data_IF_314729109913
#
_entry.id   IF_314729109913
#
_cell.length_a   1.000
_cell.length_b   1.000
_cell.length_c   1.000
_cell.angle_alpha   90.00
_cell.angle_beta   90.00
_cell.angle_gamma   90.00
#
_symmetry.space_group_name_H-M   'P 1'
#
loop_
_entity.id
_entity.type
_entity.pdbx_description
1 polymer ?
#
# COMPACT_ATOMS: atom_id res chain seq x y z
N UNK A 1 23.16 -15.77 2.69
CA UNK A 1 21.68 -15.69 2.81
C UNK A 1 21.72 -15.13 4.28
N UNK A 2 21.27 -13.75 4.92
CA UNK A 2 21.38 -13.82 5.81
C UNK A 2 20.07 -14.19 6.25
N UNK A 3 19.53 -14.93 8.07
CA UNK A 3 18.51 -14.97 8.64
C UNK A 3 17.07 -14.38 8.16
N UNK A 4 16.15 -14.47 7.69
CA UNK A 4 15.29 -13.61 7.72
C UNK A 4 15.17 -12.74 8.94
N UNK A 5 15.10 -11.46 8.84
CA UNK A 5 14.87 -10.45 10.72
C UNK A 5 13.51 -9.93 10.91
N UNK A 6 13.00 -9.91 11.96
CA UNK A 6 11.82 -9.20 12.41
C UNK A 6 12.70 -8.04 13.58
N UNK A 7 11.94 -6.98 13.06
CA UNK A 7 12.35 -5.63 13.93
C UNK A 7 10.77 -5.72 14.72
N UNK A 8 11.18 -6.06 16.14
CA UNK A 8 10.51 -5.32 17.48
C UNK A 8 10.30 -4.30 17.86
N UNK A 9 8.52 -3.55 17.82
CA UNK A 9 9.06 -1.98 17.97
C UNK A 9 7.89 -2.10 19.19
N UNK A 10 8.21 -2.18 20.13
CA UNK A 10 7.64 -1.30 21.59
C UNK A 10 7.06 0.03 21.52
N UNK A 11 5.84 0.72 20.92
CA UNK A 11 6.01 2.08 21.26
C UNK A 11 6.14 2.55 22.54
N UNK A 12 5.34 1.71 23.82
CA UNK A 12 5.17 2.60 24.42
C UNK A 12 6.20 2.47 25.34
N UNK A 13 7.60 1.76 25.47
CA UNK A 13 8.56 1.87 26.20
C UNK A 13 9.69 2.44 25.01
N UNK A 14 9.38 3.18 23.69
CA UNK A 14 10.07 2.95 22.55
C UNK A 14 11.37 2.24 22.54
N UNK A 15 10.96 0.76 22.68
CA UNK A 15 12.58 -0.10 22.85
C UNK A 15 12.07 -0.85 21.30
N UNK A 16 12.71 -0.87 20.84
CA UNK A 16 13.36 -1.67 19.73
C UNK A 16 14.37 -2.70 19.27
N UNK A 17 14.28 -4.02 18.78
CA UNK A 17 14.87 -4.87 18.57
C UNK A 17 14.79 -5.68 17.40
N UNK A 18 15.77 -6.25 16.80
CA UNK A 18 16.14 -7.27 15.89
C UNK A 18 16.31 -8.28 16.11
N UNK A 19 15.72 -9.23 15.56
CA UNK A 19 15.82 -10.64 16.33
C UNK A 19 15.72 -11.24 14.81
N UNK A 20 16.22 -12.68 14.65
CA UNK A 20 15.98 -14.08 13.87
C UNK A 20 15.17 -13.90 13.78
N UNK A 21 13.92 -14.80 12.46
CA UNK A 21 12.54 -15.19 12.58
C UNK A 21 13.25 -17.17 12.31
N UNK A 22 11.94 -17.32 13.74
CA UNK A 22 12.75 -18.90 13.83
C UNK A 22 12.94 -19.66 11.96
N UNK A 23 13.73 -20.79 12.39
CA UNK A 23 14.86 -20.63 10.89
C UNK A 23 13.96 -21.75 10.22
N UNK A 24 12.54 -22.24 10.57
CA UNK A 24 11.87 -22.97 9.85
C UNK A 24 10.65 -22.27 8.93
N UNK A 25 10.41 -21.02 9.37
CA UNK A 25 9.33 -20.29 8.68
C UNK A 25 9.57 -19.75 7.76
N UNK A 26 11.20 -19.36 7.18
CA UNK A 26 11.02 -19.14 5.86
C UNK A 26 10.74 -19.95 4.80
N UNK A 27 10.87 -21.47 5.39
CA UNK A 27 10.42 -22.55 4.33
C UNK A 27 8.35 -22.74 4.65
N UNK A 28 8.03 -22.70 5.84
CA UNK A 28 6.71 -23.41 6.21
C UNK A 28 5.73 -22.58 5.59
N UNK A 29 5.96 -20.57 5.36
CA UNK A 29 5.60 -19.61 5.35
C UNK A 29 5.99 -18.86 4.21
N UNK A 30 7.14 -19.08 3.94
CA UNK A 30 7.74 -18.07 2.64
C UNK A 30 8.09 -16.69 3.24
N UNK A 31 7.34 -15.97 3.34
CA UNK A 31 7.44 -14.46 3.49
C UNK A 31 6.13 -14.15 3.56
N UNK A 32 6.25 -12.36 3.74
CA UNK A 32 5.35 -11.13 3.43
C UNK A 32 3.90 -11.90 4.46
N UNK A 33 2.87 -11.83 3.81
CA UNK A 33 1.56 -12.73 4.82
C UNK A 33 1.77 -13.84 5.23
N UNK A 34 2.03 -14.64 4.54
CA UNK A 34 2.54 -15.98 5.61
C UNK A 34 3.07 -16.05 6.89
N UNK A 35 4.07 -15.06 6.57
CA UNK A 35 5.10 -14.71 7.79
C UNK A 35 4.40 -13.71 9.11
N UNK A 36 3.48 -12.72 8.86
CA UNK A 36 2.08 -12.16 9.20
C UNK A 36 1.50 -13.05 10.25
N UNK A 37 0.75 -13.85 9.38
CA UNK A 37 -0.08 -14.87 9.95
C UNK A 37 0.91 -15.88 11.02
N UNK A 38 1.89 -16.17 10.81
CA UNK A 38 2.66 -16.98 11.89
C UNK A 38 2.81 -16.05 12.93
N UNK A 39 2.91 -15.29 12.77
CA UNK A 39 3.35 -13.77 14.24
C UNK A 39 1.87 -13.42 14.61
N UNK A 40 0.42 -13.55 13.94
CA UNK A 40 -0.20 -13.31 14.45
C UNK A 40 -0.70 -14.37 15.50
N UNK A 41 -1.03 -15.70 14.77
CA UNK A 41 -1.13 -16.65 15.62
C UNK A 41 -0.48 -16.68 17.24
N UNK A 42 0.97 -16.73 16.71
CA UNK A 42 1.40 -16.53 18.25
C UNK A 42 0.94 -15.40 19.32
N UNK A 43 1.06 -14.13 18.72
CA UNK A 43 1.10 -12.80 19.73
C UNK A 43 -0.74 -12.48 19.85
N UNK A 44 -1.63 -12.92 18.56
CA UNK A 44 -2.61 -11.82 19.35
C UNK A 44 -3.78 -13.21 19.74
N UNK A 45 -4.05 -12.23 21.13
CA UNK A 45 -5.01 -13.03 22.14
C UNK A 45 -6.25 -13.14 21.62
N UNK A 46 -7.15 -13.75 21.55
CA UNK A 46 -8.55 -13.69 21.13
C UNK A 46 -9.14 -12.76 21.42
N UNK A 47 -9.06 -12.79 23.45
CA UNK A 47 -9.80 -11.22 24.24
C UNK A 47 -9.51 -9.94 23.73
N UNK A 48 -8.33 -9.74 23.05
CA UNK A 48 -7.46 -8.65 22.79
C UNK A 48 -8.35 -7.66 21.78
N UNK A 49 -8.68 -6.49 21.94
CA UNK A 49 -9.71 -5.81 20.64
C UNK A 49 -8.69 -5.36 19.75
N UNK A 50 -9.16 -4.71 18.56
CA UNK A 50 -8.45 -4.60 17.53
C UNK A 50 -7.60 -3.25 18.08
N UNK A 51 -8.47 -2.17 18.51
CA UNK A 51 -7.29 -1.00 18.98
C UNK A 51 -6.45 -1.18 19.98
N UNK A 52 -6.56 -2.09 20.91
CA UNK A 52 -5.75 -2.18 22.38
C UNK A 52 -4.67 -2.14 21.55
N UNK A 53 -3.20 -1.57 22.44
CA UNK A 53 -1.92 -1.32 22.77
C UNK A 53 -1.52 -2.72 22.41
N UNK A 54 -1.68 -3.75 23.17
CA UNK A 54 -1.12 -4.95 23.09
C UNK A 54 -1.66 -5.53 22.03
N UNK A 55 -2.99 -5.40 20.95
CA UNK A 55 -3.01 -5.74 19.35
C UNK A 55 -1.44 -5.79 18.80
N UNK A 56 -1.45 -6.51 18.29
CA UNK A 56 -0.19 -6.58 17.03
C UNK A 56 -0.94 -5.73 15.32
N UNK A 57 0.34 -5.22 15.19
CA UNK A 57 0.17 -4.64 13.68
C UNK A 57 1.52 -4.66 13.02
N UNK A 58 1.43 -5.27 11.94
CA UNK A 58 2.57 -6.28 11.06
C UNK A 58 2.73 -5.48 9.71
N UNK A 59 4.19 -5.27 9.33
CA UNK A 59 4.21 -5.13 7.93
C UNK A 59 5.05 -6.56 7.87
N UNK A 60 4.90 -7.31 7.06
CA UNK A 60 6.51 -7.92 6.23
C UNK A 60 6.44 -7.99 4.57
N UNK A 61 7.60 -7.83 4.06
CA UNK A 61 7.75 -8.21 2.75
C UNK A 61 8.58 -10.11 2.74
N UNK A 62 7.95 -10.43 1.11
CA UNK A 62 8.24 -11.28 0.92
C UNK A 62 9.87 -11.76 0.44
N UNK A 63 10.22 -12.70 -0.20
CA UNK A 63 11.30 -13.09 -0.29
C UNK A 63 12.36 -12.60 -1.43
N UNK A 64 11.31 -12.56 -2.63
CA UNK A 64 11.28 -11.74 -3.58
C UNK A 64 11.42 -9.58 -3.81
N UNK A 65 11.10 -9.65 -2.50
CA UNK A 65 10.92 -7.77 -2.60
C UNK A 65 12.08 -7.54 -2.39
N UNK A 66 12.22 -6.00 -3.11
CA UNK A 66 13.63 -5.81 -2.81
C UNK A 66 14.78 -6.52 -4.04
N UNK A 67 14.64 -7.32 -4.82
CA UNK A 67 14.96 -7.66 -5.71
C UNK A 67 14.62 -7.84 -7.17
N UNK A 68 15.82 -8.07 -7.96
CA UNK A 68 15.54 -7.35 -9.78
C UNK A 68 14.23 -8.47 -10.24
N UNK A 69 13.74 -9.24 -9.18
CA UNK A 69 12.45 -10.04 -9.42
C UNK A 69 11.19 -9.18 -10.19
N UNK A 70 10.62 -9.49 -11.22
CA UNK A 70 9.65 -8.85 -12.40
C UNK A 70 8.80 -8.36 -11.22
N UNK A 71 8.27 -7.16 -10.67
CA UNK A 71 7.10 -6.77 -9.55
C UNK A 71 7.55 -7.29 -7.89
N UNK A 72 8.30 -7.70 -7.87
CA UNK A 72 9.17 -7.98 -6.19
C UNK A 72 8.94 -6.54 -5.54
N UNK A 73 7.88 -5.67 -4.87
CA UNK A 73 7.75 -4.52 -4.59
C UNK A 73 6.88 -4.93 -3.33
N UNK A 74 5.90 -6.06 -3.60
CA UNK A 74 4.93 -6.00 -2.28
C UNK A 74 5.44 -6.26 -1.13
N UNK A 75 4.25 -5.49 0.01
CA UNK A 75 4.33 -5.32 1.26
C UNK A 75 2.80 -6.05 1.92
N UNK A 76 3.05 -6.33 3.11
CA UNK A 76 1.05 -6.44 3.56
C UNK A 76 1.89 -6.13 5.16
N UNK A 77 0.71 -5.35 5.48
CA UNK A 77 0.08 -4.99 6.65
C UNK A 77 -1.07 -5.44 6.93
N UNK A 78 -0.56 -6.43 8.52
CA UNK A 78 -2.00 -7.61 8.79
C UNK A 78 -1.75 -7.07 10.38
N UNK A 79 -3.43 -7.33 10.92
CA UNK A 79 -3.32 -6.89 11.99
C UNK A 79 -4.71 -7.65 12.93
N UNK A 80 -5.37 -7.25 13.86
CA UNK A 80 -6.66 -7.75 14.33
C UNK A 80 -8.17 -6.55 13.14
N UNK A 81 -8.73 -6.80 12.42
CA UNK A 81 -9.26 -5.77 11.75
C UNK A 81 -10.64 -4.52 12.99
N UNK A 82 -10.42 -3.69 12.48
CA UNK A 82 -11.20 -2.91 12.89
C UNK A 82 -12.61 -2.93 12.57
N UNK A 83 -12.54 -2.68 10.90
CA UNK A 83 -13.67 -2.92 10.27
C UNK A 83 -14.66 -4.16 10.86
N UNK A 84 -14.06 -5.66 10.93
CA UNK A 84 -14.68 -6.44 11.02
C UNK A 84 -14.54 -7.58 12.21
N UNK A 85 -13.27 -7.17 12.90
CA UNK A 85 -12.97 -7.75 14.42
C UNK A 85 -12.64 -8.86 14.48
N UNK A 86 -12.05 -9.46 13.12
CA UNK A 86 -11.75 -10.33 12.57
C UNK A 86 -9.85 -10.55 12.02
N UNK A 87 -9.60 -11.95 11.61
CA UNK A 87 -8.35 -10.98 10.85
C UNK A 87 -8.22 -10.13 9.64
N UNK A 88 -7.42 -9.20 9.73
CA UNK A 88 -7.12 -7.75 8.85
C UNK A 88 -5.98 -8.26 8.18
N UNK A 89 -5.83 -8.14 6.88
CA UNK A 89 -4.46 -8.39 6.06
C UNK A 89 -5.16 -7.12 4.76
N UNK A 90 -3.66 -6.73 4.57
CA UNK A 90 -4.02 -5.55 2.90
C UNK A 90 -3.02 -5.35 2.45
N UNK A 91 -2.73 -5.49 1.03
CA UNK A 91 -1.14 -5.60 0.50
C UNK A 91 -1.29 -4.13 -0.55
N UNK A 92 -0.44 -3.96 -0.54
CA UNK A 92 0.71 -2.47 -1.13
C UNK A 92 1.65 -2.72 -1.85
N UNK A 93 1.92 -2.26 -3.29
CA UNK A 93 2.73 -2.21 -3.92
C UNK A 93 3.89 -0.63 -3.54
N UNK A 94 4.64 0.15 -4.97
CA UNK A 94 5.20 1.11 -4.62
C UNK A 94 6.72 0.37 -4.05
N UNK A 95 7.74 1.40 -3.55
CA UNK A 95 9.18 1.33 -2.70
C UNK A 95 9.68 0.85 -1.59
N UNK A 96 8.21 1.35 -0.61
CA UNK A 96 8.17 0.65 0.73
C UNK A 96 8.98 -0.41 1.43
N UNK A 97 7.95 -1.17 0.56
CA UNK A 97 8.58 -2.87 0.86
C UNK A 97 9.69 -3.17 0.39
N UNK A 98 9.93 -3.08 -0.89
CA UNK A 98 11.77 -3.02 -1.04
C UNK A 98 12.39 -2.02 0.03
N UNK A 99 12.07 -1.12 0.60
CA UNK A 99 12.97 -0.29 1.41
C UNK A 99 13.08 -0.49 2.46
N UNK A 100 12.19 -1.59 3.16
CA UNK A 100 12.24 -1.86 4.69
C UNK A 100 13.03 -3.43 4.58
N UNK A 101 13.06 -3.74 3.21
CA UNK A 101 14.40 -5.08 3.03
C UNK A 101 15.97 -4.77 2.43
N UNK A 102 15.82 -3.01 2.15
CA UNK A 102 17.30 -2.91 2.58
C UNK A 102 17.70 -2.32 3.42
N UNK A 103 16.58 -2.33 4.53
CA UNK A 103 17.52 -1.47 6.13
C UNK A 103 17.04 -2.76 6.54
N UNK A 104 17.11 -4.26 5.79
CA UNK A 104 17.71 -5.24 6.34
C UNK A 104 16.44 -6.13 7.44
N UNK A 105 14.62 -5.06 6.68
CA UNK A 105 13.94 -5.72 7.85
C UNK A 105 13.28 -6.65 6.89
N UNK A 106 12.54 -7.96 6.87
CA UNK A 106 12.05 -8.70 6.74
C UNK A 106 10.32 -9.11 7.05
N UNK A 107 10.23 -8.54 8.22
CA UNK A 107 9.01 -7.88 8.76
C UNK A 107 9.19 -7.10 10.00
N UNK A 108 8.57 -6.20 9.84
CA UNK A 108 8.47 -5.31 11.43
C UNK A 108 7.10 -5.40 12.31
N UNK A 109 7.11 -5.81 13.58
CA UNK A 109 6.27 -5.91 14.52
C UNK A 109 6.15 -4.88 15.60
N UNK A 110 4.56 -4.51 15.62
CA UNK A 110 4.59 -3.30 16.05
C UNK A 110 3.80 -3.80 17.23
N UNK A 111 3.98 -3.21 18.44
CA UNK A 111 2.83 -3.41 19.73
C UNK A 111 2.91 -2.19 20.37
N UNK A 112 1.50 -1.61 21.56
CA UNK A 112 1.96 -0.48 22.50
C UNK A 112 1.14 0.67 21.58
N UNK A 113 1.43 1.66 22.17
CA UNK A 113 1.02 2.74 21.76
C UNK A 113 2.22 3.84 22.47
N UNK A 114 2.23 4.74 21.53
CA UNK A 114 3.32 5.79 21.94
C UNK A 114 2.57 6.86 22.58
N UNK A 115 3.53 7.96 23.40
CA UNK A 115 2.64 8.63 24.62
C UNK A 115 2.32 10.04 23.63
N UNK A 116 2.89 9.95 22.49
CA UNK A 116 2.20 11.12 21.78
C UNK A 116 2.19 10.90 20.30
N UNK A 117 1.22 11.41 19.28
CA UNK A 117 1.49 11.12 17.85
C UNK A 117 3.17 11.19 17.42
N UNK A 118 3.74 10.25 16.57
CA UNK A 118 5.37 9.88 16.51
C UNK A 118 5.37 9.25 15.29
N UNK A 119 6.36 9.23 14.58
CA UNK A 119 6.42 8.61 13.11
C UNK A 119 7.82 7.88 13.71
N UNK A 120 7.35 6.14 13.25
CA UNK A 120 8.67 5.69 13.59
C UNK A 120 9.38 5.29 12.63
N UNK A 121 10.81 6.51 12.72
CA UNK A 121 11.97 5.78 12.00
C UNK A 121 12.85 5.35 11.82
N UNK A 122 13.52 4.62 10.72
CA UNK A 122 14.21 3.26 10.53
C UNK A 122 15.28 4.12 9.88
N UNK A 123 15.93 4.04 9.58
CA UNK A 123 17.62 4.08 9.03
C UNK A 123 18.68 3.40 9.29
N UNK A 124 18.69 2.48 8.21
CA UNK A 124 19.53 1.28 8.11
C UNK A 124 18.75 0.44 9.41
N UNK A 125 19.98 0.48 10.39
CA UNK A 125 20.36 0.07 12.30
C UNK A 125 19.69 0.55 12.84
N UNK A 126 19.50 1.74 12.41
CA UNK A 126 18.71 2.63 13.76
C UNK A 126 17.67 2.95 13.84
N UNK A 127 16.86 2.82 14.84
CA UNK A 127 15.41 2.96 14.92
C UNK A 127 14.94 4.32 16.08
N UNK A 128 14.02 4.85 15.73
CA UNK A 128 13.67 5.86 16.71
C UNK A 128 12.39 6.05 16.56
N UNK A 129 11.86 6.93 17.59
CA UNK A 129 10.27 7.40 17.45
C UNK A 129 10.76 9.19 17.30
N UNK A 130 10.05 9.79 16.26
CA UNK A 130 9.92 11.15 16.47
C UNK A 130 8.45 11.54 16.65
N UNK A 131 9.04 13.11 17.09
CA UNK A 131 7.78 13.42 17.51
C UNK A 131 6.94 13.80 16.10
N UNK A 132 5.51 13.85 16.13
CA UNK A 132 5.05 14.05 14.87
C UNK A 132 3.25 14.48 15.01
N UNK A 133 3.46 15.42 16.26
CA UNK A 133 2.27 16.05 16.66
C UNK A 133 1.61 17.20 15.94
N UNK A 134 2.98 18.19 14.97
CA UNK A 134 2.81 19.50 14.40
C UNK A 134 2.11 18.84 12.76
N UNK A 135 2.45 17.36 12.64
CA UNK A 135 1.62 16.37 11.17
C UNK A 135 0.25 15.52 11.52
N UNK A 136 -0.07 15.58 12.79
CA UNK A 136 -1.27 14.87 13.21
C UNK A 136 -2.21 15.64 12.33
N UNK A 137 -3.42 15.38 11.80
CA UNK A 137 -4.36 15.64 11.25
C UNK A 137 -4.14 16.45 9.51
N UNK A 138 -2.61 15.67 9.12
CA UNK A 138 -2.25 16.73 7.91
C UNK A 138 -2.84 15.45 6.95
N UNK A 139 -3.45 16.14 5.57
CA UNK A 139 -3.27 14.84 4.80
C UNK A 139 -2.16 13.51 4.22
N UNK A 140 -2.77 12.68 3.63
CA UNK A 140 -1.44 11.61 3.19
C UNK A 140 -0.18 12.45 2.75
N UNK A 141 -0.72 13.39 1.60
CA UNK A 141 0.77 13.77 0.60
C UNK A 141 1.14 15.08 1.57
N UNK A 142 0.34 15.59 2.25
CA UNK A 142 1.05 16.74 2.82
C UNK A 142 2.02 16.23 4.58
N UNK A 143 1.43 14.92 4.64
CA UNK A 143 2.21 14.70 5.36
C UNK A 143 3.58 14.07 5.04
N UNK A 144 3.35 13.47 4.12
CA UNK A 144 4.49 12.86 3.36
C UNK A 144 5.25 13.87 2.83
N UNK A 145 5.40 15.05 2.72
CA UNK A 145 5.94 16.21 2.29
C UNK A 145 6.81 16.35 3.19
N UNK A 146 6.06 17.04 4.40
CA UNK A 146 6.56 17.28 5.80
C UNK A 146 7.16 16.09 6.32
N UNK A 147 7.32 14.81 6.46
CA UNK A 147 8.12 13.89 6.87
C UNK A 147 9.65 13.99 6.16
N UNK A 148 9.41 14.27 4.37
CA UNK A 148 10.88 14.71 3.83
C UNK A 148 11.43 15.77 4.14
N UNK A 149 10.52 16.65 4.48
CA UNK A 149 11.84 17.92 4.97
C UNK A 149 12.37 17.77 6.24
N UNK A 150 11.24 17.40 7.03
CA UNK A 150 12.08 16.77 8.77
C UNK A 150 13.36 16.03 8.44
N UNK A 151 13.32 14.94 7.22
CA UNK A 151 14.66 14.26 7.46
C UNK A 151 15.83 14.41 6.72
N UNK A 152 15.13 15.38 5.15
CA UNK A 152 16.09 16.24 4.89
C UNK A 152 16.28 15.26 3.38
N UNK A 153 15.35 14.42 2.90
CA UNK A 153 15.43 13.56 1.93
C UNK A 153 14.51 13.07 1.15
N UNK A 154 14.05 13.45 0.35
CA UNK A 154 12.99 12.78 -0.45
C UNK A 154 12.78 11.84 -0.77
N UNK A 155 13.90 10.69 -1.03
CA UNK A 155 13.87 9.61 -2.15
C UNK A 155 13.99 8.75 -0.32
N UNK A 156 13.33 9.06 1.05
CA UNK A 156 13.02 8.27 1.70
C UNK A 156 11.67 7.43 1.72
N UNK A 157 11.32 6.41 2.19
CA UNK A 157 9.99 5.78 1.99
C UNK A 157 9.17 5.76 3.23
N UNK A 158 8.04 6.34 3.06
CA UNK A 158 6.91 6.60 3.72
C UNK A 158 5.72 5.85 4.13
N UNK A 159 5.01 4.74 4.52
CA UNK A 159 4.49 4.71 4.57
C UNK A 159 3.17 5.15 6.06
N UNK A 160 2.08 6.37 5.95
CA UNK A 160 1.30 7.01 6.29
C UNK A 160 0.29 6.73 6.69
N UNK A 161 -0.68 6.98 7.30
CA UNK A 161 -2.05 7.38 7.43
C UNK A 161 -2.58 8.48 7.23
N UNK A 162 -3.66 9.01 7.05
CA UNK A 162 -4.44 9.91 6.90
C UNK A 162 -5.48 10.59 7.87
N UNK A 163 -6.00 11.83 7.86
CA UNK A 163 -7.16 11.65 8.98
C UNK A 163 -8.27 11.12 9.29
N UNK A 164 -8.52 9.96 8.29
CA UNK A 164 -9.57 9.22 8.26
C UNK A 164 -9.55 8.07 9.80
N UNK A 165 -8.22 7.64 9.72
CA UNK A 165 -7.50 6.42 10.61
C UNK A 165 -7.67 7.28 12.10
N UNK A 166 -7.05 8.68 11.79
CA UNK A 166 -6.78 9.25 13.02
C UNK A 166 -7.94 9.61 13.55
N UNK A 167 -9.10 9.52 12.91
CA UNK A 167 -10.20 9.99 13.44
C UNK A 167 -11.29 8.60 13.47
N UNK A 168 -10.41 7.27 13.68
CA UNK A 168 -11.46 5.92 13.78
C UNK A 168 -12.00 5.49 12.81
N UNK A 169 -11.61 5.98 11.49
CA UNK A 169 -13.07 5.27 10.80
C UNK A 169 -12.43 3.97 10.16
N UNK A 170 -13.11 3.15 10.63
CA UNK A 170 -12.63 1.90 10.74
C UNK A 170 -12.36 0.66 9.32
N UNK A 171 -12.58 1.56 7.76
CA UNK A 171 -12.10 0.97 6.82
C UNK A 171 -10.92 1.66 6.20
N UNK A 172 -10.04 3.10 7.35
CA UNK A 172 -9.04 3.54 6.67
C UNK A 172 -8.04 2.84 6.52
N UNK A 173 -7.03 3.15 5.56
CA UNK A 173 -5.82 2.33 5.10
C UNK A 173 -4.48 3.02 5.61
N UNK A 174 -3.25 2.34 5.30
CA UNK A 174 -2.37 2.91 5.23
C UNK A 174 -1.68 3.00 4.05
N UNK A 175 -1.60 4.02 3.73
CA UNK A 175 -0.70 4.38 2.21
C UNK A 175 0.72 4.76 2.31
N UNK A 176 1.43 4.31 1.09
CA UNK A 176 2.47 3.97 0.66
C UNK A 176 2.75 5.25 -0.81
N UNK A 177 4.17 5.59 -0.73
CA UNK A 177 4.18 6.37 -2.08
C UNK A 177 3.16 7.00 -2.80
N UNK A 178 2.79 8.14 -1.38
CA UNK A 178 1.87 8.82 -1.65
C UNK A 178 0.29 8.24 -2.04
N UNK A 179 -0.06 7.48 -2.83
CA UNK A 179 -1.46 6.61 -3.38
C UNK A 179 -1.01 5.34 -2.98
N UNK A 180 -0.61 4.54 -3.05
CA UNK A 180 0.09 2.84 -3.07
C UNK A 180 -0.33 2.37 -1.04
N UNK A 181 -2.06 1.89 -1.50
CA UNK A 181 -2.62 1.82 -0.65
C UNK A 181 -3.12 0.28 0.16
N UNK A 182 -2.77 0.06 1.59
CA UNK A 182 -3.08 -0.88 2.11
C UNK A 182 -4.64 -0.71 2.80
N UNK A 183 -5.71 -0.51 2.18
CA UNK A 183 -6.80 0.53 2.56
C UNK A 183 -7.84 -0.99 2.59
N UNK A 184 -7.75 -1.94 3.15
CA UNK A 184 -9.21 -2.89 3.51
C UNK A 184 -8.40 -3.00 5.18
N UNK A 185 -9.84 -3.61 6.01
CA UNK A 185 -9.59 -3.86 6.72
C UNK A 185 -9.24 -2.98 8.16
N UNK A 186 -9.26 -1.79 7.96
CA UNK A 186 -8.87 -0.96 8.78
C UNK A 186 -7.57 -0.60 9.41
N UNK A 187 -6.57 -1.22 8.70
CA UNK A 187 -5.02 -1.47 9.48
C UNK A 187 -4.69 0.57 9.30
N UNK A 188 -5.34 1.74 8.78
CA UNK A 188 -4.89 2.68 8.96
C UNK A 188 -5.32 3.18 10.73
N UNK A 189 -6.64 2.66 10.87
CA UNK A 189 -7.18 3.01 12.27
C UNK A 189 -6.70 2.01 13.34
N UNK A 190 -5.73 1.29 13.01
CA UNK A 190 -5.16 0.34 14.06
C UNK A 190 -3.75 0.96 14.40
N UNK A 191 -2.94 1.37 13.22
CA UNK A 191 -1.83 1.96 12.98
C UNK A 191 -2.06 3.15 14.31
N UNK A 192 -3.12 4.38 13.56
CA UNK A 192 -3.47 5.43 14.32
C UNK A 192 -3.67 5.05 15.80
N UNK A 193 -4.65 4.50 16.55
CA UNK A 193 -4.53 4.15 17.36
C UNK A 193 -3.53 3.81 18.60
N UNK A 194 -2.36 3.61 17.96
CA UNK A 194 -0.92 3.43 18.09
C UNK A 194 -0.58 4.49 18.32
N UNK A 195 -1.21 5.47 17.88
CA UNK A 195 -0.08 7.12 18.40
C UNK A 195 0.91 7.20 16.76
N UNK A 196 0.80 6.00 16.05
CA UNK A 196 1.68 6.34 14.73
C UNK A 196 0.68 6.90 13.90
N UNK A 197 1.76 8.02 13.28
CA UNK A 197 1.37 9.03 11.91
C UNK A 197 2.46 8.26 10.72
N UNK A 198 2.93 7.92 10.92
CA UNK A 198 4.10 7.19 10.04
C UNK A 198 5.04 6.30 10.01
N UNK A 199 5.29 5.49 9.25
CA UNK A 199 6.91 4.69 9.13
C UNK A 199 7.65 5.20 8.22
N UNK A 200 8.67 5.58 8.17
CA UNK A 200 9.69 6.23 7.29
C UNK A 200 10.61 5.07 7.86
N UNK A 201 11.35 4.80 6.24
CA UNK A 201 12.63 4.01 6.18
C UNK A 201 13.16 4.45 4.69
N UNK A 202 15.21 4.35 5.41
CA UNK A 202 15.79 4.97 4.35
C UNK A 202 16.53 3.14 4.76
N UNK A 203 16.54 2.90 3.90
CA UNK A 203 17.61 1.36 3.76
C UNK A 203 18.66 1.08 2.15
N UNK A 204 19.99 1.30 2.89
CA UNK A 204 20.95 1.25 1.84
C UNK A 204 21.70 0.01 1.57
N UNK A 205 21.10 -1.01 2.49
CA UNK A 205 21.32 -2.17 2.07
C UNK A 205 20.41 -3.16 0.68
N UNK A 206 21.14 -4.55 0.24
CA UNK A 206 20.98 -4.95 -0.68
C UNK A 206 20.00 -6.38 -0.22
N UNK A 207 19.27 -6.96 -0.87
CA UNK A 207 18.60 -8.22 -1.26
C UNK A 207 19.88 -9.69 -1.84
N UNK A 208 20.34 -10.36 -0.88
CA UNK A 208 21.46 -11.36 -1.48
C UNK A 208 20.61 -12.41 -1.98
N UNK A 209 20.60 -12.61 -3.42
CA UNK A 209 20.41 -13.72 -3.97
C UNK A 209 21.38 -15.10 -4.12
N UNK A 210 21.21 -16.43 -3.99
CA UNK A 210 22.04 -17.63 -3.36
C UNK A 210 22.54 -17.67 -4.91
N UNK A 211 21.94 -17.65 -6.04
CA UNK A 211 22.66 -17.77 -7.00
C UNK A 211 22.03 -17.09 -8.23
N UNK A 212 22.80 -15.89 -8.41
CA UNK A 212 22.59 -14.80 -9.10
C UNK A 212 22.47 -15.05 -10.72
N UNK A 213 23.09 -16.04 -11.29
CA UNK A 213 22.79 -16.56 -12.90
C UNK A 213 21.55 -17.09 -12.77
N UNK A 214 21.38 -17.76 -12.25
CA UNK A 214 20.09 -18.69 -12.11
C UNK A 214 18.73 -17.80 -11.93
N UNK A 215 19.02 -17.30 -10.83
CA UNK A 215 17.78 -16.36 -10.86
C UNK A 215 17.60 -15.06 -11.66
N UNK A 216 18.90 -14.54 -12.19
CA UNK A 216 18.85 -13.49 -13.28
C UNK A 216 17.88 -14.45 -14.92
N UNK A 217 18.22 -15.38 -15.08
CA UNK A 217 17.85 -16.34 -16.25
C UNK A 217 16.20 -16.59 -15.65
N UNK A 218 15.90 -17.20 -14.62
CA UNK A 218 14.49 -17.71 -14.42
C UNK A 218 13.52 -16.39 -14.32
N UNK A 219 14.45 -14.23 -13.99
CA UNK A 219 13.56 -13.58 -14.18
C UNK A 219 13.97 -13.03 -15.70
N UNK A 220 14.42 -13.24 -16.20
CA UNK A 220 14.29 -12.82 -17.51
C UNK A 220 13.61 -13.69 -18.54
N UNK A 221 13.62 -14.81 -18.29
CA UNK A 221 12.29 -15.38 -18.86
C UNK A 221 11.15 -15.29 -18.38
N UNK A 222 10.23 -15.16 -17.27
CA UNK A 222 9.33 -14.27 -17.14
C UNK A 222 9.21 -13.23 -17.62
N UNK A 223 10.12 -11.90 -17.79
CA UNK A 223 9.78 -10.73 -17.92
C UNK A 223 9.84 -10.74 -19.43
N UNK A 224 10.45 -11.89 -20.54
CA UNK A 224 9.75 -12.18 -21.82
C UNK A 224 8.55 -12.51 -22.15
N UNK A 225 8.07 -13.60 -21.32
CA UNK A 225 6.86 -13.96 -21.24
C UNK A 225 5.97 -13.19 -20.66
N UNK A 226 6.05 -12.10 -19.90
CA UNK A 226 5.19 -10.75 -19.46
C UNK A 226 5.04 -9.59 -20.58
N UNK A 227 6.50 -9.46 -21.35
CA UNK A 227 6.40 -8.35 -22.31
C UNK A 227 5.48 -9.11 -23.96
N UNK A 228 5.28 -10.72 -23.96
CA UNK A 228 5.29 -11.23 -25.06
C UNK A 228 3.61 -11.19 -24.73
N UNK A 229 2.94 -11.12 -23.68
CA UNK A 229 1.55 -11.07 -23.47
C UNK A 229 0.63 -10.17 -23.90
N UNK A 230 -0.21 -11.03 -24.82
CA UNK A 230 -1.72 -10.33 -25.36
C UNK A 230 -2.14 -8.98 -24.68
N UNK A 231 -1.85 -8.93 -23.65
CA UNK A 231 -2.69 -7.82 -22.61
C UNK A 231 -1.59 -7.33 -22.05
N UNK A 232 -0.24 -7.16 -22.49
CA UNK A 232 0.49 -6.38 -21.85
C UNK A 232 0.40 -4.93 -22.51
N UNK A 233 0.26 -4.33 -23.78
CA UNK A 233 -0.07 -3.27 -24.17
C UNK A 233 -1.48 -2.59 -23.21
N UNK A 234 -2.69 -3.21 -23.44
CA UNK A 234 -3.56 -2.92 -22.74
C UNK A 234 -3.60 -2.60 -21.70
N UNK A 235 -3.29 -3.24 -20.92
CA UNK A 235 -2.76 -3.58 -19.23
C UNK A 235 -1.49 -2.22 -19.25
N UNK A 236 -0.48 -1.99 -19.32
CA UNK A 236 0.28 -0.85 -19.60
C UNK A 236 -0.43 0.63 -19.91
N UNK A 237 -1.00 0.71 -20.70
CA UNK A 237 -2.00 1.52 -21.23
C UNK A 237 -3.61 2.17 -20.03
N UNK A 238 -3.93 1.15 -19.82
CA UNK A 238 -5.42 1.39 -19.16
C UNK A 238 -5.11 0.93 -17.53
N UNK A 239 -4.30 0.16 -16.96
CA UNK A 239 -4.12 -0.48 -16.04
C UNK A 239 -5.31 -1.11 -15.46
N UNK A 240 -5.94 -1.24 -14.59
CA UNK A 240 -6.87 -1.99 -14.31
C UNK A 240 -8.11 -1.01 -14.75
N UNK A 241 -8.19 0.22 -14.99
CA UNK A 241 -9.02 0.62 -15.30
C UNK A 241 -10.51 -0.04 -16.74
N UNK A 242 -9.17 -0.80 -17.24
CA UNK A 242 -9.58 -1.45 -18.47
C UNK A 242 -11.23 -2.53 -18.64
N UNK A 243 -11.41 -2.62 -16.98
CA UNK A 243 -12.08 -3.51 -16.54
C UNK A 243 -13.86 -2.85 -16.28
N UNK A 244 -13.44 -1.73 -16.17
CA UNK A 244 -15.25 -0.97 -16.73
C UNK A 244 -15.44 -1.58 -17.97
N UNK A 245 -15.06 -1.37 -19.41
CA UNK A 245 -14.84 -1.91 -20.65
C UNK A 245 -15.74 -2.98 -20.79
N UNK A 246 -14.13 -4.13 -19.78
CA UNK A 246 -14.46 -5.88 -20.36
C UNK A 246 -15.80 -5.93 -19.57
N UNK A 247 -15.97 -5.55 -18.05
CA UNK A 247 -17.19 -6.10 -17.57
C UNK A 247 -18.53 -5.59 -18.00
N UNK A 248 -18.54 -4.17 -18.75
CA UNK A 248 -20.27 -3.93 -18.98
C UNK A 248 -20.25 -5.22 -20.92
N UNK A 249 -19.24 -5.68 -21.06
CA UNK A 249 -19.35 -6.26 -22.52
C UNK A 249 -19.86 -7.79 -22.17
N UNK A 250 -19.44 -8.06 -20.78
CA UNK A 250 -19.82 -9.26 -20.04
C UNK A 250 -20.74 -9.37 -19.62
N UNK A 251 -21.80 -8.49 -19.48
CA UNK A 251 -22.66 -8.00 -18.35
C UNK A 251 -22.67 -8.33 -17.28
N UNK A 252 -21.43 -7.82 -16.84
CA UNK A 252 -21.28 -7.71 -15.15
C UNK A 252 -20.81 -6.86 -14.44
N UNK A 253 -20.91 -5.94 -15.27
CA UNK A 253 -20.75 -4.85 -14.14
C UNK A 253 -21.49 -3.60 -13.64
N UNK A 254 -21.19 -4.22 -12.14
CA UNK A 254 -21.79 -3.85 -10.95
C UNK A 254 -22.50 -2.43 -10.99
N UNK A 255 -23.67 -2.09 -11.22
CA UNK A 255 -24.04 -0.81 -11.60
C UNK A 255 -25.33 -0.75 -10.66
N UNK A 256 -25.47 0.58 -9.74
CA UNK A 256 -26.38 1.05 -8.88
C UNK A 256 -26.35 0.06 -7.87
N UNK A 257 -25.50 -0.31 -6.75
CA UNK A 257 -25.31 -1.07 -5.72
C UNK A 257 -25.27 -2.61 -6.62
N UNK A 258 -24.94 -2.88 -7.57
CA UNK A 258 -25.62 -4.43 -7.91
C UNK A 258 -26.95 -5.13 -8.22
N UNK A 259 -27.89 -3.67 -8.70
CA UNK A 259 -29.24 -3.65 -9.00
C UNK A 259 -29.44 -3.80 -10.74
N UNK A 260 -28.14 -3.62 -11.36
CA UNK A 260 -27.71 -4.62 -12.77
C UNK A 260 -26.51 -4.20 -12.59
N UNK A 261 -26.15 -5.17 -14.34
CA UNK A 261 -24.89 -5.70 -14.39
C UNK A 261 -24.32 -4.88 -15.91
N UNK A 262 -25.22 -3.59 -16.44
CA UNK A 262 -24.32 -2.65 -17.19
C UNK A 262 -24.58 -1.24 -16.93
N UNK A 263 -24.01 -0.43 -17.18
CA UNK A 263 -24.40 0.95 -17.27
C UNK A 263 -24.42 1.96 -18.33
N UNK A 264 -25.25 2.07 -18.75
CA UNK A 264 -25.76 3.28 -20.08
C UNK A 264 -24.24 4.35 -20.41
N UNK A 265 -24.01 4.88 -19.36
CA UNK A 265 -22.62 5.19 -19.59
C UNK A 265 -21.10 5.31 -18.98
N UNK A 266 -21.44 3.67 -19.62
CA UNK A 266 -20.06 2.55 -19.23
C UNK A 266 -18.79 3.18 -19.82
N UNK A 267 -18.95 3.95 -21.05
CA UNK A 267 -17.91 4.08 -21.89
C UNK A 267 -17.19 5.78 -21.83
N UNK A 268 -18.27 6.53 -20.68
CA UNK A 268 -18.04 7.90 -20.19
C UNK A 268 -16.92 7.85 -19.37
N UNK A 269 -17.14 6.43 -18.92
CA UNK A 269 -16.73 6.36 -17.13
C UNK A 269 -15.33 5.98 -17.52
N UNK A 270 -14.96 5.09 -18.45
CA UNK A 270 -14.29 4.12 -19.50
C UNK A 270 -12.68 4.74 -18.53
N UNK A 271 -11.35 3.09 -18.47
CA UNK A 271 -10.13 4.16 -18.61
C UNK A 271 -9.49 4.41 -20.16
N UNK A 272 -10.62 3.90 -20.97
CA UNK A 272 -10.28 4.66 -22.09
C UNK A 272 -9.94 5.79 -22.05
N UNK A 273 -11.63 6.58 -21.86
CA UNK A 273 -11.76 8.17 -21.36
C UNK A 273 -10.94 8.40 -20.52
N UNK A 274 -10.82 8.10 -19.39
CA UNK A 274 -9.43 8.58 -18.46
C UNK A 274 -8.14 8.69 -19.68
N UNK A 275 -7.53 7.49 -20.57
CA UNK A 275 -6.68 7.56 -20.88
C UNK A 275 -6.53 8.52 -22.39
N UNK A 276 -7.57 9.06 -22.76
CA UNK A 276 -7.65 10.20 -23.73
C UNK A 276 -7.84 11.33 -23.00
N UNK A 277 -8.48 11.72 -22.09
CA UNK A 277 -8.62 13.16 -21.65
C UNK A 277 -7.58 13.14 -20.55
N UNK A 278 -7.12 12.48 -19.43
CA UNK A 278 -6.71 12.99 -18.12
C UNK A 278 -4.98 12.48 -18.37
N UNK A 279 -4.80 11.12 -18.54
CA UNK A 279 -3.18 10.83 -18.31
C UNK A 279 -2.40 11.53 -19.17
N UNK A 280 -1.14 11.52 -18.43
CA UNK A 280 -0.06 11.82 -18.81
C UNK A 280 0.96 11.07 -18.76
N UNK A 281 0.99 9.89 -17.81
CA UNK A 281 2.00 9.30 -17.76
C UNK A 281 1.88 7.61 -16.77
N UNK A 282 2.49 7.00 -17.46
CA UNK A 282 2.57 5.42 -16.45
C UNK A 282 3.37 5.43 -15.38
N UNK A 283 3.15 4.67 -14.46
CA UNK A 283 4.13 4.24 -13.30
C UNK A 283 3.90 3.53 -12.81
N UNK A 284 5.33 2.52 -13.06
CA UNK A 284 5.29 1.11 -12.07
C UNK A 284 5.65 1.26 -10.68
N UNK A 285 5.70 0.07 -9.93
CA UNK A 285 6.00 -0.04 -8.67
C UNK A 285 7.66 -0.93 -9.29
N UNK A 286 8.58 -0.83 -7.80
CA UNK A 286 10.01 -1.15 -7.75
C UNK A 286 9.88 -2.44 -8.64
N UNK A 287 11.16 -2.21 -9.57
CA UNK A 287 11.69 -3.46 -10.39
C UNK A 287 10.59 -4.13 -11.31
N UNK A 288 8.99 -3.21 -11.58
CA UNK A 288 8.07 -3.69 -12.23
C UNK A 288 8.47 -3.48 -13.63
N UNK A 289 7.84 -4.45 -14.61
CA UNK A 289 8.09 -4.25 -16.05
C UNK A 289 6.60 -3.76 -16.12
N UNK A 290 5.49 -3.81 -15.61
CA UNK A 290 4.06 -3.45 -16.07
C UNK A 290 3.97 -2.10 -15.27
N UNK A 291 3.81 -1.27 -16.01
CA UNK A 291 3.65 0.47 -15.16
C UNK A 291 2.15 0.40 -15.41
N UNK A 292 1.32 -0.56 -14.66
CA UNK A 292 -0.28 -0.03 -14.73
C UNK A 292 -0.61 1.06 -14.18
N UNK A 293 0.16 1.58 -13.16
CA UNK A 293 -0.50 3.36 -12.51
C UNK A 293 -0.87 4.06 -13.59
N UNK A 294 -1.31 5.24 -13.59
CA UNK A 294 -1.36 6.64 -14.12
C UNK A 294 -1.44 7.97 -13.39
N UNK A 295 -0.52 8.14 -13.34
CA UNK A 295 -0.60 9.81 -13.20
C UNK A 295 -1.59 10.29 -14.19
N UNK A 296 -2.51 11.24 -13.33
CA UNK A 296 -3.30 12.36 -13.93
C UNK A 296 -3.45 13.48 -13.79
N UNK A 297 -3.73 14.54 -15.08
CA UNK A 297 -4.32 15.50 -14.95
C UNK A 297 -5.55 15.77 -15.28
N UNK A 298 -6.52 16.39 -14.14
CA UNK A 298 -7.86 17.01 -14.48
C UNK A 298 -8.42 18.63 -14.87
N UNK A 299 -8.26 18.80 -15.84
CA UNK A 299 -8.85 20.29 -16.54
C UNK A 299 -9.89 19.90 -16.56
N UNK A 300 -11.10 20.55 -14.98
CA UNK A 300 -11.84 20.99 -14.87
C UNK A 300 -11.93 22.14 -13.52
N UNK A 301 -12.80 22.96 -14.40
CA UNK A 301 -12.75 24.06 -13.28
C UNK A 301 -13.54 24.16 -11.72
N UNK A 302 -14.03 23.08 -11.48
CA UNK A 302 -14.62 22.75 -10.48
C UNK A 302 -13.79 22.27 -9.24
N UNK A 303 -12.64 21.20 -10.07
CA UNK A 303 -11.68 21.07 -9.20
C UNK A 303 -10.58 21.56 -9.22
N UNK A 304 -10.04 22.82 -9.17
CA UNK A 304 -8.55 23.07 -9.22
C UNK A 304 -7.44 22.70 -9.05
N UNK A 305 -6.24 22.17 -9.95
CA UNK A 305 -4.90 21.43 -9.49
C UNK A 305 -5.72 19.69 -8.91
N UNK A 306 -6.36 19.17 -9.48
CA UNK A 306 -6.31 18.21 -9.45
C UNK A 306 -5.69 17.56 -10.28
N UNK A 307 -4.35 16.78 -9.70
CA UNK A 307 -3.78 15.91 -10.08
C UNK A 307 -3.16 14.61 -9.50
N UNK A 308 -3.01 13.29 -9.85
CA UNK A 308 -2.70 12.49 -8.67
C UNK A 308 -2.47 11.12 -9.54
N UNK A 309 -1.72 9.84 -8.52
CA UNK A 309 -1.92 8.54 -9.71
C UNK A 309 -2.87 8.06 -8.76
N UNK A 310 -3.82 7.25 -9.81
CA UNK A 310 -4.64 6.64 -9.83
C UNK A 310 -5.43 6.91 -11.01
N UNK A 311 -6.93 6.89 -10.83
CA UNK A 311 -7.91 5.59 -10.12
C UNK A 311 -7.78 4.23 -10.23
N UNK A 312 -6.84 3.20 -9.60
CA UNK A 312 -7.38 1.55 -10.21
C UNK A 312 -9.36 1.55 -10.60
N UNK A 313 -9.51 0.12 -10.85
CA UNK A 313 -10.52 0.00 -11.48
C UNK A 313 -11.60 0.30 -9.90
N UNK A 314 -11.66 -0.51 -8.75
CA UNK A 314 -12.49 -0.37 -7.59
C UNK A 314 -12.98 1.19 -6.98
N UNK A 315 -11.90 1.87 -7.01
CA UNK A 315 -12.02 2.77 -6.64
C UNK A 315 -13.25 3.89 -7.65
N UNK A 316 -12.65 3.85 -9.51
CA UNK A 316 -13.39 4.46 -10.04
C UNK A 316 -14.83 3.85 -10.40
N UNK A 317 -14.62 3.00 -10.53
CA UNK A 317 -16.36 2.26 -10.07
C UNK A 317 -17.14 2.34 -8.98
N UNK A 318 -16.43 2.48 -8.23
CA UNK A 318 -17.25 2.62 -6.85
C UNK A 318 -18.00 4.11 -6.85
N UNK A 319 -16.97 4.99 -7.52
CA UNK A 319 -17.55 6.59 -7.68
C UNK A 319 -18.52 7.15 -8.68
N UNK A 320 -18.39 5.68 -10.18
CA UNK A 320 -19.28 5.77 -11.07
C UNK A 320 -20.72 5.22 -10.92
N UNK A 321 -20.05 3.56 -11.81
CA UNK A 321 -21.10 2.75 -12.54
C UNK A 321 -21.83 2.37 -10.87
N UNK A 322 -21.11 2.01 -9.61
CA UNK A 322 -21.48 1.52 -8.66
C UNK A 322 -22.64 2.55 -8.36
N UNK A 323 -22.46 3.92 -7.65
CA UNK A 323 -23.73 4.93 -7.34
C UNK A 323 -24.55 5.53 -8.68
N UNK A 324 -24.16 5.01 -9.84
CA UNK A 324 -24.86 5.21 -11.27
C UNK A 324 -24.41 6.61 -11.44
N UNK A 325 -23.27 7.41 -11.03
CA UNK A 325 -22.99 8.35 -11.30
C UNK A 325 -21.86 8.06 -12.90
N UNK A 326 -22.25 9.34 -13.70
CA UNK A 326 -21.40 9.68 -14.69
C UNK A 326 -20.51 10.57 -14.92
N UNK A 327 -20.41 11.29 -14.00
CA UNK A 327 -19.52 12.52 -13.82
C UNK A 327 -18.31 12.24 -13.58
N UNK A 328 -16.98 12.10 -14.30
CA UNK A 328 -15.98 11.24 -14.20
C UNK A 328 -15.08 12.75 -13.71
N UNK A 329 -14.76 13.91 -13.74
CA UNK A 329 -14.28 14.62 -12.89
C UNK A 329 -14.90 14.46 -11.44
N UNK A 330 -15.77 14.71 -10.92
CA UNK A 330 -16.07 14.19 -10.08
C UNK A 330 -16.03 12.82 -9.24
N UNK A 331 -16.09 11.80 -9.75
CA UNK A 331 -15.55 10.82 -9.41
C UNK A 331 -14.05 10.52 -9.00
N UNK A 332 -13.31 10.99 -9.94
CA UNK A 332 -12.04 10.98 -10.05
C UNK A 332 -11.21 12.35 -8.67
N UNK A 333 -11.73 13.52 -8.51
CA UNK A 333 -12.12 14.06 -7.61
C UNK A 333 -12.25 13.33 -6.11
N UNK A 334 -13.18 12.97 -6.48
CA UNK A 334 -13.57 11.78 -4.71
C UNK A 334 -12.48 10.56 -4.62
N UNK A 335 -11.67 9.98 -5.81
CA UNK A 335 -10.80 9.15 -5.05
C UNK A 335 -9.86 10.03 -4.86
N UNK A 336 -9.06 11.00 -5.39
CA UNK A 336 -8.19 11.61 -5.09
C UNK A 336 -8.53 12.25 -3.26
N UNK A 337 -9.41 12.77 -3.11
CA UNK A 337 -9.63 13.08 -1.07
C UNK A 337 -9.71 11.73 -1.05
N UNK A 338 -10.35 10.21 -1.02
CA UNK A 338 -10.36 8.96 -0.61
C UNK A 338 -8.58 8.96 -0.22
N UNK A 339 -7.52 9.29 -1.35
CA UNK A 339 -6.48 8.93 -1.07
C UNK A 339 -5.52 9.81 -0.38
N UNK A 340 -6.18 10.87 0.01
CA UNK A 340 -5.56 12.13 0.82
C UNK A 340 -5.98 11.82 2.47
N UNK A 341 -7.17 11.37 2.73
CA UNK A 341 -8.38 11.33 3.93
C UNK A 341 -7.45 9.80 4.60
N UNK A 342 -6.83 9.08 3.83
CA UNK A 342 -7.00 7.98 3.62
C UNK A 342 -7.61 6.98 3.87
N UNK A 343 -8.71 7.05 3.17
CA UNK A 343 -9.27 5.70 3.13
C UNK A 343 -9.70 5.38 1.59
#
# INVERSE_FOLDING_TARGET
>A
MRAPTVLHADLHHSHFKRAPLPSDWARQFIGGRGINMATLHQMLRADVPALDPQTPLLFAAGPLVGTSFPGGARFNVSGRSPQTGILGDSNAGGFFGPELRFAGIDQLAIIGRAARPSILWIDDDATQLIDAADIWGLDTVEATGVIHELLGDADIQVAVVGPAAENGVAFSGVFANLVRAAARTGMGTLMASKNLKAIAVRGTGGVEVRDPARFKGASDRLQEKVLGHAEYDIRTRLGTTQLVTALQKMGGLPTRHFQSTTFEHADVVSGETIEAAYKQRSKGCFACSIPCSRYLVVDDDRFPDLHFEGPEYEPLAGFTVRIGCSDLPLALYAVDRCNRLGM
#
